data_IF_633591508536
#
_entry.id   IF_633591508536
#
_cell.length_a   1.000
_cell.length_b   1.000
_cell.length_c   1.000
_cell.angle_alpha   90.00
_cell.angle_beta   90.00
_cell.angle_gamma   90.00
#
_symmetry.space_group_name_H-M   'P 1'
#
loop_
_entity.id
_entity.type
_entity.pdbx_description
1 polymer ?
#
# COMPACT_ATOMS: atom_id res chain seq x y z
N UNK A 1 64.31 25.46 -40.18
CA UNK A 1 62.83 24.77 -39.83
C UNK A 1 63.03 23.14 -40.61
N UNK A 2 63.12 22.55 -39.77
CA UNK A 2 63.58 21.00 -39.43
C UNK A 2 62.53 20.40 -40.30
N UNK A 3 62.39 20.19 -41.48
CA UNK A 3 61.01 19.34 -42.12
C UNK A 3 61.76 17.90 -42.05
N UNK A 4 60.82 16.95 -41.46
CA UNK A 4 61.09 15.77 -41.07
C UNK A 4 61.45 14.82 -43.09
N UNK A 5 61.85 13.74 -42.51
CA UNK A 5 61.52 13.06 -43.56
C UNK A 5 60.07 12.83 -43.99
N UNK A 6 59.59 12.18 -45.40
CA UNK A 6 58.86 11.75 -45.80
C UNK A 6 58.43 10.64 -45.90
N UNK A 7 59.11 9.47 -44.96
CA UNK A 7 58.73 8.29 -44.43
C UNK A 7 58.22 8.26 -43.10
N UNK A 8 59.63 9.76 -42.24
CA UNK A 8 58.61 9.58 -40.82
C UNK A 8 57.66 10.09 -40.60
N UNK A 9 57.58 11.09 -41.64
CA UNK A 9 56.01 12.07 -41.18
C UNK A 9 55.51 11.20 -41.34
N UNK A 10 55.13 10.17 -42.83
CA UNK A 10 53.93 9.00 -43.01
C UNK A 10 53.69 8.07 -41.81
N UNK A 11 54.82 7.95 -40.82
CA UNK A 11 55.07 6.96 -40.08
C UNK A 11 54.40 7.43 -38.77
N UNK A 12 54.40 9.02 -38.39
CA UNK A 12 54.18 9.52 -37.30
C UNK A 12 52.43 10.05 -37.68
N UNK A 13 52.04 10.32 -38.50
CA UNK A 13 50.95 10.47 -39.18
C UNK A 13 50.14 8.96 -39.02
N UNK A 14 50.42 8.21 -39.50
CA UNK A 14 49.58 6.98 -39.18
C UNK A 14 49.65 6.35 -37.84
N UNK A 15 50.52 6.77 -36.74
CA UNK A 15 50.43 6.61 -34.89
C UNK A 15 49.29 7.87 -34.94
N UNK A 16 49.37 8.76 -35.33
CA UNK A 16 48.48 9.81 -35.11
C UNK A 16 47.13 9.31 -35.16
N UNK A 17 46.93 8.75 -36.23
CA UNK A 17 46.06 8.38 -37.00
C UNK A 17 44.92 7.26 -36.50
N UNK A 18 45.98 6.33 -35.64
CA UNK A 18 45.78 5.26 -34.99
C UNK A 18 45.10 5.52 -33.59
N UNK A 19 46.27 6.49 -32.78
CA UNK A 19 45.59 7.15 -31.82
C UNK A 19 44.16 8.07 -31.19
N UNK A 20 44.12 8.78 -32.65
CA UNK A 20 42.98 9.99 -32.92
C UNK A 20 42.12 8.75 -33.93
N UNK A 21 42.11 7.50 -34.35
CA UNK A 21 40.86 6.70 -34.61
C UNK A 21 39.89 7.02 -33.83
N UNK A 22 39.64 8.35 -33.30
CA UNK A 22 38.09 7.92 -32.12
C UNK A 22 37.22 7.83 -33.38
N UNK A 23 37.11 6.50 -33.60
CA UNK A 23 35.89 5.80 -34.45
C UNK A 23 34.98 6.39 -33.64
N UNK A 24 34.37 7.36 -34.60
CA UNK A 24 32.64 8.08 -33.99
C UNK A 24 31.50 7.35 -35.03
N UNK A 25 31.31 6.22 -34.36
CA UNK A 25 29.98 5.83 -34.49
C UNK A 25 30.21 5.09 -33.48
N UNK A 26 29.98 5.21 -32.28
CA UNK A 26 29.78 4.11 -30.87
C UNK A 26 28.82 3.42 -30.97
N UNK A 27 28.89 2.34 -31.86
CA UNK A 27 27.53 1.58 -32.93
C UNK A 27 26.83 1.03 -32.07
N UNK A 28 25.25 1.50 -31.63
CA UNK A 28 24.36 1.20 -30.49
C UNK A 28 24.16 -0.34 -30.35
N UNK A 29 25.32 -1.24 -30.97
CA UNK A 29 24.77 -2.61 -31.12
C UNK A 29 26.30 -2.74 -30.20
N UNK A 30 27.39 -2.12 -30.06
CA UNK A 30 28.13 -2.72 -29.08
C UNK A 30 28.90 -1.81 -28.04
N UNK A 31 28.57 -0.25 -27.94
CA UNK A 31 28.60 0.30 -27.06
C UNK A 31 27.77 1.08 -26.25
N UNK A 32 26.58 0.57 -26.28
CA UNK A 32 24.95 1.04 -24.93
C UNK A 32 25.55 1.03 -23.96
N UNK A 33 26.35 1.92 -23.24
CA UNK A 33 26.47 1.94 -22.01
C UNK A 33 25.19 2.24 -21.28
N UNK A 34 24.32 2.39 -21.49
CA UNK A 34 23.12 2.88 -20.72
C UNK A 34 22.49 1.38 -20.70
N UNK A 35 22.27 0.31 -21.61
CA UNK A 35 22.27 -1.08 -21.75
C UNK A 35 22.99 -1.81 -20.82
N UNK A 36 24.29 -1.42 -20.44
CA UNK A 36 25.23 -2.40 -19.67
C UNK A 36 24.84 -1.96 -18.29
N UNK A 37 24.20 -1.00 -17.64
CA UNK A 37 24.03 -0.11 -16.50
C UNK A 37 22.96 -0.74 -16.47
N UNK A 38 21.78 -0.74 -17.00
CA UNK A 38 20.32 -1.26 -16.89
C UNK A 38 20.96 -2.83 -16.74
N UNK A 39 21.44 -3.73 -17.48
CA UNK A 39 21.31 -4.96 -17.00
C UNK A 39 22.44 -5.49 -16.04
N UNK A 40 23.21 -4.03 -15.44
CA UNK A 40 23.88 -4.76 -14.12
C UNK A 40 22.92 -4.20 -12.93
N UNK A 41 22.56 -2.99 -13.28
CA UNK A 41 21.19 -3.24 -11.91
C UNK A 41 20.17 -3.83 -12.07
N UNK A 42 19.81 -4.57 -13.38
CA UNK A 42 18.89 -5.94 -12.74
C UNK A 42 19.35 -6.98 -12.49
N UNK A 43 20.71 -7.42 -12.41
CA UNK A 43 21.08 -8.24 -11.85
C UNK A 43 21.63 -8.20 -10.66
N UNK A 44 22.02 -6.78 -9.79
CA UNK A 44 22.10 -6.28 -8.76
C UNK A 44 20.44 -6.52 -7.74
N UNK A 45 19.27 -6.11 -8.47
CA UNK A 45 17.86 -6.74 -7.60
C UNK A 45 17.85 -8.25 -7.64
N UNK A 46 17.90 -8.77 -8.70
CA UNK A 46 17.94 -10.43 -8.79
C UNK A 46 18.29 -11.01 -8.35
N UNK A 47 19.62 -10.28 -7.92
CA UNK A 47 20.79 -11.07 -6.76
C UNK A 47 20.45 -11.09 -5.18
N UNK A 48 18.95 -10.29 -5.18
CA UNK A 48 18.75 -10.13 -3.80
C UNK A 48 19.97 -9.82 -3.13
N UNK A 49 19.28 -9.25 -1.66
CA UNK A 49 20.48 -8.68 -0.88
C UNK A 49 20.91 -9.89 -0.51
N UNK A 50 22.34 -9.76 -1.50
CA UNK A 50 23.08 -10.73 -0.41
C UNK A 50 23.25 -10.56 1.42
N UNK A 51 22.77 -11.72 2.11
CA UNK A 51 23.28 -11.40 3.49
C UNK A 51 24.14 -11.35 3.57
N UNK A 52 24.92 -10.32 3.25
CA UNK A 52 26.29 -10.15 4.22
C UNK A 52 25.78 -9.85 5.79
N UNK A 53 26.62 -10.32 6.69
CA UNK A 53 26.36 -10.41 7.85
C UNK A 53 26.75 -9.01 8.19
N UNK A 54 26.42 -7.53 7.89
CA UNK A 54 26.98 -6.63 8.17
C UNK A 54 26.39 -6.36 9.41
N UNK A 55 27.33 -6.14 10.69
CA UNK A 55 27.04 -6.22 11.75
C UNK A 55 25.67 -4.89 11.90
N UNK A 56 24.88 -4.94 12.48
CA UNK A 56 24.02 -4.02 12.54
C UNK A 56 24.62 -3.06 14.10
N UNK A 57 25.02 -1.49 12.77
CA UNK A 57 25.78 -0.72 13.72
C UNK A 57 24.52 0.34 14.29
N UNK A 58 23.48 0.15 14.26
CA UNK A 58 22.60 1.11 14.76
C UNK A 58 21.45 0.10 15.75
N UNK A 59 21.68 0.42 16.82
CA UNK A 59 20.85 -0.33 17.83
C UNK A 59 19.69 0.70 18.47
N UNK A 60 18.81 1.07 17.88
CA UNK A 60 17.95 1.91 18.29
C UNK A 60 16.45 1.39 18.59
N UNK A 61 16.87 0.29 19.78
CA UNK A 61 15.80 -0.82 20.35
C UNK A 61 14.93 -0.18 21.02
N UNK A 62 14.80 1.20 21.97
CA UNK A 62 14.39 2.08 22.40
C UNK A 62 13.02 2.70 21.18
N UNK A 63 13.16 3.43 20.05
CA UNK A 63 12.34 3.79 19.03
C UNK A 63 11.27 2.36 18.51
N UNK A 64 12.26 1.20 18.38
CA UNK A 64 11.44 0.44 17.99
C UNK A 64 10.44 -0.36 19.24
N UNK A 65 11.04 -0.48 20.44
CA UNK A 65 10.24 -0.79 21.56
C UNK A 65 8.77 0.18 21.49
N UNK A 66 8.97 1.95 21.13
CA UNK A 66 8.09 2.67 21.00
C UNK A 66 6.74 2.11 20.61
N UNK A 67 7.81 2.45 19.03
CA UNK A 67 6.88 1.69 17.63
C UNK A 67 5.79 0.56 18.05
N UNK A 68 6.42 -0.66 18.74
CA UNK A 68 5.53 -1.63 18.95
C UNK A 68 4.69 -1.30 20.14
N UNK A 69 4.84 -0.78 21.05
CA UNK A 69 3.87 -0.60 22.44
C UNK A 69 3.20 0.54 21.62
N UNK A 70 2.81 1.51 20.90
CA UNK A 70 2.03 1.97 20.40
C UNK A 70 0.94 1.50 19.22
N UNK A 71 1.64 0.30 18.54
CA UNK A 71 0.91 -0.77 17.70
C UNK A 71 0.06 -1.71 18.35
N UNK A 72 0.49 -1.80 19.59
CA UNK A 72 -0.29 -2.97 20.17
C UNK A 72 -1.67 -2.13 21.32
N UNK A 73 -1.54 -0.90 21.66
CA UNK A 73 -2.38 0.11 22.01
C UNK A 73 -3.27 0.34 20.88
N UNK A 74 -3.33 0.89 19.82
CA UNK A 74 -4.03 0.80 18.44
C UNK A 74 -4.46 -0.64 18.26
N UNK A 75 -4.25 -1.92 18.28
CA UNK A 75 -4.89 -2.96 18.05
C UNK A 75 -5.81 -3.55 19.90
N UNK A 76 -5.27 -2.81 20.79
CA UNK A 76 -6.72 -3.22 21.75
C UNK A 76 -7.69 -2.38 21.61
N UNK A 77 -7.37 -0.99 21.48
CA UNK A 77 -8.34 -0.19 21.19
C UNK A 77 -9.41 -0.39 19.91
N UNK A 78 -8.95 -1.07 18.64
CA UNK A 78 -9.73 -1.35 17.61
C UNK A 78 -10.39 -2.64 18.10
N UNK A 79 -9.80 -3.42 18.72
CA UNK A 79 -10.85 -4.96 19.29
C UNK A 79 -11.66 -4.23 20.19
N UNK A 80 -11.94 -3.40 21.15
CA UNK A 80 -12.73 -2.59 21.79
C UNK A 80 -14.00 -1.62 21.09
N UNK A 81 -13.20 -1.41 20.36
CA UNK A 81 -14.74 -0.47 19.22
C UNK A 81 -15.38 -1.88 18.43
N UNK A 82 -14.33 -2.61 18.14
CA UNK A 82 -14.92 -3.67 17.16
C UNK A 82 -16.76 -4.89 18.01
N UNK A 83 -15.99 -4.87 19.72
CA UNK A 83 -16.59 -5.28 20.71
C UNK A 83 -17.84 -4.76 20.64
N UNK A 84 -17.80 -3.85 20.97
CA UNK A 84 -18.76 -2.74 20.93
C UNK A 84 -19.98 -2.27 20.08
N UNK A 85 -19.29 -2.12 18.93
CA UNK A 85 -19.89 -2.40 17.81
C UNK A 85 -21.03 -3.63 17.33
N UNK A 86 -20.70 -4.92 18.07
CA UNK A 86 -20.63 -6.60 18.02
C UNK A 86 -22.04 -6.57 19.04
N UNK A 87 -21.68 -5.66 20.10
CA UNK A 87 -22.61 -6.09 21.36
C UNK A 87 -24.28 -5.03 21.15
N UNK A 88 -23.84 -3.44 20.03
CA UNK A 88 -24.70 -2.86 19.89
C UNK A 88 -25.19 -3.15 18.51
N UNK A 89 -24.75 -4.23 17.79
CA UNK A 89 -25.97 -4.65 16.94
C UNK A 89 -26.18 -5.70 17.47
N UNK A 90 -26.42 -6.72 18.54
CA UNK A 90 -26.75 -7.78 19.07
C UNK A 90 -28.44 -7.28 19.75
N UNK A 91 -28.18 -6.46 20.20
CA UNK A 91 -29.08 -5.21 20.92
C UNK A 91 -30.22 -4.49 19.92
N UNK A 92 -29.47 -3.91 19.37
CA UNK A 92 -30.35 -2.95 18.18
C UNK A 92 -30.99 -3.98 16.76
N UNK A 93 -30.37 -4.82 16.15
CA UNK A 93 -30.79 -5.84 15.24
C UNK A 93 -31.83 -6.38 16.33
N UNK A 94 -31.96 -7.04 17.72
CA UNK A 94 -33.31 -7.76 18.20
C UNK A 94 -34.30 -6.33 18.21
N UNK A 95 -33.92 -5.48 18.75
CA UNK A 95 -34.89 -4.17 18.70
C UNK A 95 -35.13 -4.15 17.42
N UNK A 96 -35.10 -3.87 16.16
CA UNK A 96 -35.21 -3.67 14.89
C UNK A 96 -36.07 -4.64 14.81
N UNK A 97 -35.71 -6.07 14.55
CA UNK A 97 -36.53 -7.07 14.77
C UNK A 97 -37.89 -7.30 15.21
N UNK A 98 -37.85 -6.45 16.23
CA UNK A 98 -39.49 -6.13 17.41
C UNK A 98 -40.19 -5.21 17.01
N UNK A 99 -39.60 -4.23 16.38
CA UNK A 99 -39.73 -3.14 15.57
C UNK A 99 -40.67 -3.44 14.32
N UNK A 100 -39.93 -4.41 13.57
CA UNK A 100 -40.71 -4.62 12.02
C UNK A 100 -41.87 -5.77 12.35
N UNK A 101 -41.66 -6.44 13.75
CA UNK A 101 -42.85 -7.59 13.80
C UNK A 101 -43.90 -6.53 14.21
N UNK A 102 -43.81 -5.69 15.00
CA UNK A 102 -45.26 -4.73 15.46
C UNK A 102 -45.21 -3.60 14.69
N UNK A 103 -44.86 -3.64 13.60
CA UNK A 103 -45.69 -3.10 12.15
C UNK A 103 -46.15 -4.22 11.26
N UNK A 104 -45.52 -5.22 11.31
CA UNK A 104 -46.34 -6.43 10.48
C UNK A 104 -48.08 -6.23 11.37
N UNK A 105 -47.35 -6.73 12.65
CA UNK A 105 -48.86 -7.11 13.55
C UNK A 105 -49.93 -5.69 13.46
N UNK A 106 -49.40 -4.66 13.71
CA UNK A 106 -50.34 -3.74 13.52
C UNK A 106 -50.97 -3.75 11.86
N UNK A 107 -50.01 -4.12 10.97
CA UNK A 107 -50.82 -4.09 9.80
C UNK A 107 -51.81 -5.06 9.49
N UNK A 108 -51.54 -6.01 10.01
CA UNK A 108 -52.12 -7.18 9.74
C UNK A 108 -53.98 -7.27 10.81
N UNK A 109 -53.64 -6.14 11.84
CA UNK A 109 -54.98 -6.01 12.59
C UNK A 109 -55.78 -5.52 12.33
N UNK A 110 -55.11 -3.95 11.42
CA UNK A 110 -55.98 -3.11 10.31
C UNK A 110 -56.31 -4.01 9.07
N UNK A 111 -55.95 -4.58 8.67
CA UNK A 111 -56.65 -5.48 7.79
C UNK A 111 -57.74 -6.44 8.28
N UNK A 112 -57.84 -6.82 9.43
CA UNK A 112 -58.75 -7.47 10.42
C UNK A 112 -60.25 -6.24 10.70
N UNK A 113 -59.57 -4.80 10.52
CA UNK A 113 -60.84 -4.15 10.96
C UNK A 113 -60.71 -3.55 12.46
N UNK A 114 -59.57 -4.50 12.98
CA UNK A 114 -59.38 -4.13 14.18
C UNK A 114 -58.87 -3.06 15.07
N UNK A 115 -59.41 -1.80 14.67
CA UNK A 115 -58.82 -0.28 14.96
C UNK A 115 -58.06 0.00 15.93
N UNK A 116 -58.97 -0.88 17.02
CA UNK A 116 -58.06 -0.20 18.50
C UNK A 116 -56.71 -1.15 18.65
N UNK A 117 -57.41 -2.29 18.25
CA UNK A 117 -56.01 -2.99 18.60
C UNK A 117 -54.40 -2.56 17.69
N UNK A 118 -54.79 -1.71 16.76
CA UNK A 118 -53.92 -1.30 15.79
C UNK A 118 -53.45 0.12 16.42
N UNK A 119 -54.46 0.73 16.97
CA UNK A 119 -53.93 2.08 17.68
C UNK A 119 -52.91 2.01 19.04
N UNK A 120 -53.08 0.64 20.02
CA UNK A 120 -52.45 0.33 20.62
C UNK A 120 -50.87 -0.02 20.65
N UNK A 121 -50.78 -1.03 18.98
CA UNK A 121 -49.68 -1.36 19.23
C UNK A 121 -49.13 0.53 18.67
N UNK A 122 -49.77 1.15 17.97
CA UNK A 122 -49.09 2.30 17.33
C UNK A 122 -48.40 3.14 18.93
N UNK A 123 -49.43 3.19 19.68
CA UNK A 123 -48.69 3.65 20.95
C UNK A 123 -47.70 3.25 21.55
N UNK A 124 -47.52 1.90 20.88
CA UNK A 124 -46.29 1.03 21.56
C UNK A 124 -45.30 1.17 20.82
N UNK A 125 -45.09 1.70 19.36
CA UNK A 125 -44.34 1.93 18.70
C UNK A 125 -43.52 3.50 18.40
N UNK A 126 -44.24 4.44 18.86
CA UNK A 126 -44.02 5.57 19.04
C UNK A 126 -43.14 5.93 20.22
N UNK A 127 -41.79 6.74 19.80
CA UNK A 127 -40.34 6.83 19.84
C UNK A 127 -40.47 8.09 21.30
N UNK A 128 -41.65 8.70 21.45
CA UNK A 128 -41.96 10.03 22.43
C UNK A 128 -42.75 9.43 23.34
N UNK A 129 -43.30 8.43 23.31
CA UNK A 129 -44.33 7.96 24.49
C UNK A 129 -43.54 7.91 25.88
N UNK A 130 -43.86 8.36 27.08
CA UNK A 130 -43.36 8.23 28.18
C UNK A 130 -43.29 6.58 28.54
N UNK A 131 -42.20 6.70 28.92
CA UNK A 131 -41.89 4.99 29.44
C UNK A 131 -42.30 5.04 30.64
#
# INVERSE_FOLDING_TARGET
>A
MESLSNWEEKAMFKEFMEDHNTATFASKKYYDLEAYHRRQLEKEMKKGFKNVPVERTIFDDEEQRRIELMKERERQKEAEVEALKRSMQSGMAQAMKEQTRLREEMMYQYKLGNSEAAAAIQKRLDPDAPV
#
